data_IF_106037575140
#
_entry.id   IF_106037575140
#
_cell.length_a   1.000
_cell.length_b   1.000
_cell.length_c   1.000
_cell.angle_alpha   90.00
_cell.angle_beta   90.00
_cell.angle_gamma   90.00
#
_symmetry.space_group_name_H-M   'P 1'
#
loop_
_entity.id
_entity.type
_entity.pdbx_description
1 polymer ?
#
# COMPACT_ATOMS: atom_id res chain seq x y z
N UNK A 1 -11.89 -61.80 -60.25
CA UNK A 1 -11.39 -62.35 -58.73
C UNK A 1 -10.18 -60.71 -58.44
N UNK A 2 -11.16 -59.57 -58.18
CA UNK A 2 -10.98 -58.81 -57.99
C UNK A 2 -11.67 -57.72 -56.94
N UNK A 3 -12.59 -58.39 -55.85
CA UNK A 3 -12.97 -57.77 -54.62
C UNK A 3 -12.88 -57.61 -53.33
N UNK A 4 -11.79 -58.82 -53.48
CA UNK A 4 -11.33 -58.69 -51.81
C UNK A 4 -10.42 -57.86 -51.40
N UNK A 5 -9.27 -57.09 -52.15
CA UNK A 5 -8.52 -56.57 -51.94
C UNK A 5 -8.69 -55.28 -51.15
N UNK A 6 -10.17 -54.59 -51.82
CA UNK A 6 -10.84 -53.32 -51.02
C UNK A 6 -11.37 -53.35 -49.73
N UNK A 7 -11.58 -54.55 -49.55
CA UNK A 7 -12.46 -54.39 -47.91
C UNK A 7 -11.19 -54.25 -46.84
N UNK A 8 -9.62 -55.07 -47.03
CA UNK A 8 -8.80 -54.89 -46.24
C UNK A 8 -8.02 -53.73 -46.16
N UNK A 9 -7.89 -53.21 -46.92
CA UNK A 9 -7.52 -51.71 -47.29
C UNK A 9 -7.96 -50.73 -45.97
N UNK A 10 -9.46 -50.59 -46.25
CA UNK A 10 -10.63 -50.11 -45.79
C UNK A 10 -10.82 -50.03 -43.94
N UNK A 11 -10.12 -51.34 -43.62
CA UNK A 11 -10.41 -51.48 -42.04
C UNK A 11 -8.97 -51.09 -41.62
N UNK A 12 -7.80 -51.05 -42.27
CA UNK A 12 -6.74 -50.60 -41.62
C UNK A 12 -6.93 -49.49 -41.43
N UNK A 13 -7.29 -48.93 -42.28
CA UNK A 13 -7.91 -46.83 -42.18
C UNK A 13 -7.99 -46.53 -41.05
N UNK A 14 -9.55 -47.34 -40.82
CA UNK A 14 -10.62 -47.07 -39.84
C UNK A 14 -9.98 -47.45 -38.35
N UNK A 15 -8.83 -48.48 -38.00
CA UNK A 15 -8.39 -48.86 -37.14
C UNK A 15 -7.04 -47.95 -37.05
N UNK A 16 -6.44 -47.04 -37.66
CA UNK A 16 -5.20 -46.01 -37.64
C UNK A 16 -5.97 -45.15 -37.23
N UNK A 17 -7.48 -44.38 -37.45
CA UNK A 17 -7.88 -43.36 -36.95
C UNK A 17 -8.42 -43.52 -35.56
N UNK A 18 -8.81 -44.86 -35.10
CA UNK A 18 -9.14 -45.25 -33.79
C UNK A 18 -8.14 -44.75 -32.83
N UNK A 19 -7.15 -45.30 -33.45
CA UNK A 19 -5.79 -45.46 -32.67
C UNK A 19 -5.69 -43.88 -32.40
N UNK A 20 -5.63 -42.91 -33.29
CA UNK A 20 -5.37 -41.19 -33.42
C UNK A 20 -6.18 -41.01 -32.31
N UNK A 21 -7.15 -41.01 -31.96
CA UNK A 21 -8.26 -40.79 -31.41
C UNK A 21 -8.52 -40.97 -30.10
N UNK A 22 -7.74 -42.61 -29.70
CA UNK A 22 -7.51 -42.94 -28.03
C UNK A 22 -6.05 -42.03 -27.66
N UNK A 23 -5.35 -41.90 -28.92
CA UNK A 23 -3.89 -41.16 -27.94
C UNK A 23 -4.17 -39.74 -27.17
N UNK A 24 -5.21 -39.19 -27.69
CA UNK A 24 -5.71 -37.45 -27.66
C UNK A 24 -6.05 -37.68 -26.12
N UNK A 25 -6.60 -38.49 -25.69
CA UNK A 25 -7.58 -38.36 -24.71
C UNK A 25 -6.85 -38.58 -22.95
N UNK A 26 -5.37 -38.91 -23.35
CA UNK A 26 -4.17 -38.94 -22.33
C UNK A 26 -3.75 -37.40 -21.47
N UNK A 27 -3.96 -36.72 -22.71
CA UNK A 27 -3.32 -35.11 -22.46
C UNK A 27 -3.98 -34.43 -21.26
N UNK A 28 -5.05 -35.06 -20.93
CA UNK A 28 -6.17 -34.34 -19.73
C UNK A 28 -5.81 -34.66 -17.66
N UNK A 29 -5.09 -34.91 -17.30
CA UNK A 29 -4.20 -35.32 -16.41
C UNK A 29 -3.21 -34.76 -15.68
N UNK A 30 -3.30 -33.47 -16.13
CA UNK A 30 -1.73 -33.14 -15.17
C UNK A 30 -2.19 -33.41 -13.55
N UNK A 31 -1.67 -33.42 -13.02
CA UNK A 31 -1.74 -33.87 -11.42
C UNK A 31 -2.13 -32.19 -11.17
N UNK A 32 -3.45 -32.11 -10.61
CA UNK A 32 -3.56 -30.66 -9.90
C UNK A 32 -2.48 -30.84 -8.59
N UNK A 33 -1.70 -29.39 -9.27
CA UNK A 33 -0.41 -29.36 -8.29
C UNK A 33 -1.39 -28.87 -6.63
N UNK A 34 -1.82 -29.52 -5.39
CA UNK A 34 -2.34 -29.05 -4.28
C UNK A 34 -1.83 -27.89 -3.92
N UNK A 35 -0.54 -27.37 -4.28
CA UNK A 35 -0.15 -26.05 -4.33
C UNK A 35 -0.09 -25.16 -5.10
N UNK A 36 -0.86 -24.96 -6.22
CA UNK A 36 -1.28 -24.50 -6.64
C UNK A 36 -2.33 -23.28 -6.83
N UNK A 37 -2.08 -21.91 -7.21
CA UNK A 37 -3.15 -20.74 -6.98
C UNK A 37 -4.43 -21.33 -7.14
N UNK A 38 -5.37 -21.54 -6.13
CA UNK A 38 -6.64 -21.77 -6.42
C UNK A 38 -7.28 -20.65 -7.18
N UNK A 39 -8.34 -20.36 -7.96
CA UNK A 39 -9.07 -19.84 -8.88
C UNK A 39 -9.98 -18.42 -7.96
N UNK A 40 -9.29 -18.50 -6.83
CA UNK A 40 -9.81 -17.82 -5.61
C UNK A 40 -8.28 -16.61 -5.01
N UNK A 41 -7.32 -17.21 -5.83
CA UNK A 41 -6.25 -16.66 -4.73
C UNK A 41 -5.78 -15.41 -5.14
N UNK A 42 -5.71 -14.29 -4.28
CA UNK A 42 -5.55 -13.04 -4.72
C UNK A 42 -4.15 -12.80 -5.76
N UNK A 43 -4.17 -12.07 -6.49
CA UNK A 43 -2.90 -11.75 -7.24
C UNK A 43 -1.88 -11.38 -6.41
N UNK A 44 -0.65 -11.48 -6.07
CA UNK A 44 0.26 -11.23 -5.58
C UNK A 44 1.07 -10.32 -6.61
N UNK A 45 1.64 -9.08 -5.86
CA UNK A 45 1.14 -8.53 -4.89
C UNK A 45 -0.08 -7.81 -4.94
N UNK A 46 -0.83 -7.50 -3.42
CA UNK A 46 -1.99 -6.81 -3.78
C UNK A 46 -2.21 -5.64 -4.00
N UNK A 47 -2.86 -5.32 -5.63
CA UNK A 47 -2.69 -3.64 -6.01
C UNK A 47 -4.26 -3.03 -5.89
N UNK A 48 -3.78 -1.89 -5.53
CA UNK A 48 -4.74 -0.61 -5.39
C UNK A 48 -4.47 -0.02 -6.96
N UNK A 49 -5.55 -0.21 -7.69
CA UNK A 49 -5.50 0.33 -9.34
C UNK A 49 -5.65 1.38 -9.22
N UNK A 50 -5.23 1.71 -10.46
CA UNK A 50 -5.00 3.46 -10.98
C UNK A 50 -5.91 4.53 -10.18
N UNK A 51 -5.41 5.22 -10.02
CA UNK A 51 -5.80 6.45 -9.16
C UNK A 51 -6.83 7.09 -10.14
N UNK A 52 -6.67 6.94 -11.50
CA UNK A 52 -7.62 8.16 -12.23
C UNK A 52 -9.19 8.59 -11.94
N UNK A 53 -10.13 7.54 -11.82
CA UNK A 53 -11.53 8.01 -11.25
C UNK A 53 -11.29 8.59 -9.76
N UNK A 54 -10.10 8.02 -8.99
CA UNK A 54 -10.58 8.90 -7.64
C UNK A 54 -9.99 10.07 -7.61
N UNK A 55 -8.71 10.66 -8.23
CA UNK A 55 -8.26 11.72 -8.82
C UNK A 55 -9.13 12.89 -9.02
N UNK A 56 -10.60 12.04 -10.22
CA UNK A 56 -11.61 12.67 -10.28
C UNK A 56 -12.12 13.37 -9.01
N UNK A 57 -12.46 12.46 -8.24
CA UNK A 57 -13.34 12.62 -7.29
C UNK A 57 -13.18 13.47 -6.32
N UNK A 58 -11.67 12.98 -5.57
CA UNK A 58 -10.89 14.11 -4.76
C UNK A 58 -10.68 15.80 -5.45
N UNK A 59 -10.85 15.51 -6.71
CA UNK A 59 -10.95 17.50 -7.08
C UNK A 59 -12.00 17.52 -7.27
N UNK A 60 -13.48 16.53 -7.56
CA UNK A 60 -15.17 17.19 -7.13
C UNK A 60 -14.70 17.63 -5.40
N UNK A 61 -14.50 16.66 -4.89
CA UNK A 61 -14.37 16.89 -3.30
C UNK A 61 -13.95 17.98 -2.98
N UNK A 62 -12.58 18.59 -3.54
CA UNK A 62 -11.88 19.41 -3.29
C UNK A 62 -12.80 20.86 -4.03
N UNK A 63 -13.11 20.95 -4.84
CA UNK A 63 -13.82 22.09 -4.89
C UNK A 63 -15.04 22.48 -4.32
N UNK A 64 -15.97 21.65 -3.89
CA UNK A 64 -17.03 21.10 -3.03
C UNK A 64 -16.52 21.76 -1.68
N UNK A 65 -15.82 21.69 -1.26
CA UNK A 65 -14.68 21.79 0.20
C UNK A 65 -14.13 23.50 0.17
N UNK A 66 -13.57 23.72 -0.86
CA UNK A 66 -13.63 25.13 -1.41
C UNK A 66 -14.75 26.53 -1.15
N UNK A 67 -15.81 25.86 -2.23
CA UNK A 67 -17.17 26.66 -1.89
C UNK A 67 -17.09 26.59 -0.64
N UNK A 68 -16.98 26.03 0.19
CA UNK A 68 -17.75 25.69 1.76
C UNK A 68 -16.69 26.83 2.58
N UNK A 69 -15.30 27.02 2.21
CA UNK A 69 -14.49 28.02 2.80
C UNK A 69 -14.57 29.22 2.17
N UNK A 70 -15.03 29.72 1.05
CA UNK A 70 -14.98 30.91 0.11
C UNK A 70 -14.19 31.20 -0.36
N UNK A 71 -13.58 30.15 -0.68
CA UNK A 71 -12.19 29.83 -1.51
C UNK A 71 -12.65 30.26 -2.97
N UNK A 72 -11.61 30.56 -4.00
CA UNK A 72 -11.83 31.37 -5.50
C UNK A 72 -11.71 30.02 -6.05
N UNK A 73 -12.99 29.56 -7.00
CA UNK A 73 -12.84 28.24 -8.07
C UNK A 73 -11.83 27.99 -8.46
N UNK A 74 -10.99 28.87 -8.90
CA UNK A 74 -9.60 28.48 -9.47
C UNK A 74 -8.22 27.81 -8.43
N UNK A 75 -8.90 27.82 -7.02
CA UNK A 75 -7.98 27.20 -6.29
C UNK A 75 -7.80 25.77 -6.28
N UNK A 76 -6.15 25.18 -7.09
CA UNK A 76 -6.47 23.80 -7.36
C UNK A 76 -5.92 22.68 -6.40
N UNK A 77 -5.87 21.52 -6.17
CA UNK A 77 -5.82 20.63 -5.40
C UNK A 77 -4.12 20.07 -5.61
N UNK A 78 -3.18 20.27 -4.68
CA UNK A 78 -2.56 19.42 -4.97
C UNK A 78 -2.74 17.92 -4.48
N UNK A 79 -2.83 17.29 -5.15
CA UNK A 79 -3.47 15.49 -4.79
C UNK A 79 -1.73 14.29 -5.08
N UNK A 80 -1.80 13.86 -4.08
CA UNK A 80 -1.18 12.61 -4.36
C UNK A 80 -1.56 11.78 -4.95
N UNK A 81 -0.25 11.75 -6.11
CA UNK A 81 -0.67 10.90 -7.43
C UNK A 81 -1.29 9.11 -7.45
N UNK A 82 -0.33 8.98 -6.44
CA UNK A 82 -0.96 6.87 -6.16
C UNK A 82 -2.60 7.08 -4.70
N UNK A 83 -2.57 8.05 -4.52
CA UNK A 83 -3.66 7.36 -3.35
C UNK A 83 -4.80 8.80 -3.78
N UNK A 84 -4.58 9.59 -4.34
CA UNK A 84 -5.80 10.89 -5.06
C UNK A 84 -6.03 11.10 -3.35
N UNK A 85 -5.46 11.68 -2.42
CA UNK A 85 -5.36 12.56 -0.94
C UNK A 85 -4.33 13.38 -1.42
N UNK A 86 -5.48 14.53 -0.34
CA UNK A 86 -4.89 15.74 -0.63
C UNK A 86 -3.40 15.88 -0.23
N UNK A 87 -1.94 16.17 -1.07
CA UNK A 87 -0.65 15.79 -0.80
C UNK A 87 -0.38 17.34 0.34
N UNK A 88 -1.13 18.41 -0.19
CA UNK A 88 -0.54 19.31 1.06
C UNK A 88 -1.71 20.60 0.46
N UNK A 89 -1.91 21.36 1.60
CA UNK A 89 -2.69 22.64 1.16
C UNK A 89 -1.89 23.75 -0.35
N UNK A 90 -2.99 24.60 -0.64
CA UNK A 90 -2.23 25.64 -1.69
C UNK A 90 -1.43 26.40 -0.82
N UNK A 91 -0.59 27.27 -1.32
CA UNK A 91 0.50 27.97 -0.73
C UNK A 91 0.04 29.63 -0.57
N UNK A 92 -0.85 29.95 -0.89
CA UNK A 92 -1.90 30.96 -0.91
C UNK A 92 -2.96 31.03 -1.06
N UNK A 93 -4.12 30.25 0.18
CA UNK A 93 -4.95 30.52 0.58
C UNK A 93 -5.81 31.65 0.98
N UNK A 94 -6.66 32.60 -0.19
CA UNK A 94 -6.99 33.66 0.17
C UNK A 94 -7.88 33.75 1.22
N UNK A 95 -8.42 33.04 1.68
CA UNK A 95 -8.89 32.81 3.39
C UNK A 95 -8.71 31.64 4.12
N UNK A 96 -8.41 32.36 5.08
CA UNK A 96 -8.10 31.02 6.40
C UNK A 96 -8.96 30.17 6.79
N UNK A 97 -8.53 28.86 6.47
CA UNK A 97 -9.21 27.75 7.00
C UNK A 97 -9.18 27.78 8.20
N UNK A 98 -10.08 26.81 9.19
CA UNK A 98 -10.01 26.78 10.61
C UNK A 98 -10.70 24.62 10.98
N UNK A 99 -10.19 24.55 12.03
CA UNK A 99 -10.46 23.67 12.41
C UNK A 99 -11.77 23.64 13.21
N UNK A 100 -13.06 22.94 12.94
CA UNK A 100 -14.19 22.87 13.62
C UNK A 100 -13.81 23.17 15.51
N UNK A 101 -14.80 24.49 15.43
CA UNK A 101 -14.98 24.83 16.87
C UNK A 101 -15.75 23.89 18.02
N UNK A 102 -15.17 23.47 18.84
CA UNK A 102 -15.96 22.67 19.87
C UNK A 102 -15.67 23.15 21.35
N UNK A 103 -16.63 23.10 22.38
CA UNK A 103 -16.55 23.55 23.83
C UNK A 103 -16.47 24.83 24.13
N UNK A 104 -15.46 25.72 24.93
CA UNK A 104 -15.17 26.39 25.06
C UNK A 104 -13.84 27.25 24.35
N UNK A 105 -14.39 28.30 23.59
CA UNK A 105 -13.15 29.26 22.42
C UNK A 105 -12.42 29.61 23.45
N UNK A 106 -12.83 30.04 24.57
CA UNK A 106 -11.29 31.08 25.56
C UNK A 106 -10.40 30.45 26.00
N UNK A 107 -10.67 28.93 26.80
CA UNK A 107 -9.95 27.84 27.16
C UNK A 107 -10.54 26.41 26.86
N UNK A 108 -9.66 25.81 25.66
CA UNK A 108 -9.78 24.70 25.01
C UNK A 108 -9.36 23.68 25.80
N UNK A 109 -10.11 22.37 26.07
CA UNK A 109 -9.33 21.27 26.78
C UNK A 109 -8.81 20.50 25.64
N UNK A 110 -7.84 19.68 26.00
CA UNK A 110 -7.68 18.25 25.50
C UNK A 110 -8.58 17.46 24.83
N UNK A 111 -9.37 17.39 25.28
CA UNK A 111 -10.95 16.64 24.65
C UNK A 111 -11.57 17.44 23.46
N UNK A 112 -11.64 18.45 23.75
CA UNK A 112 -11.96 19.65 22.77
C UNK A 112 -11.32 19.66 21.64
N UNK A 113 -9.63 19.39 21.35
CA UNK A 113 -8.68 19.56 20.74
C UNK A 113 -8.91 18.25 20.07
N UNK A 114 -9.29 17.03 20.61
CA UNK A 114 -9.18 16.05 19.83
C UNK A 114 -10.62 15.56 19.36
N UNK A 115 -11.95 16.19 19.57
CA UNK A 115 -12.79 16.31 19.33
C UNK A 115 -13.10 17.12 18.15
N UNK A 116 -12.20 18.44 17.99
CA UNK A 116 -12.29 19.13 16.82
C UNK A 116 -11.39 18.11 15.89
N UNK A 117 -10.57 17.53 15.70
CA UNK A 117 -9.61 16.98 14.78
C UNK A 117 -10.68 15.93 14.00
N UNK A 118 -11.40 15.21 14.91
CA UNK A 118 -12.12 13.92 14.54
C UNK A 118 -12.66 14.71 13.88
N UNK A 119 -13.80 15.49 13.96
CA UNK A 119 -14.55 16.31 13.44
C UNK A 119 -13.79 17.08 11.81
N UNK A 120 -12.60 17.61 11.88
CA UNK A 120 -12.18 18.09 10.70
C UNK A 120 -12.00 16.50 9.42
N UNK A 121 -11.15 15.67 10.56
CA UNK A 121 -10.97 14.42 9.20
C UNK A 121 -12.13 13.66 9.29
N UNK A 122 -13.56 14.04 9.60
CA UNK A 122 -14.49 13.39 9.02
C UNK A 122 -15.28 14.31 8.11
N UNK A 123 -15.02 15.62 8.61
CA UNK A 123 -15.20 16.55 7.15
C UNK A 123 -14.80 16.16 5.75
N UNK A 124 -13.29 16.30 6.11
CA UNK A 124 -12.06 16.05 5.06
C UNK A 124 -11.88 14.52 4.54
N UNK A 125 -12.57 13.67 4.96
CA UNK A 125 -12.72 12.37 4.59
C UNK A 125 -11.91 11.95 2.94
N UNK A 126 -12.97 12.23 2.29
CA UNK A 126 -12.49 11.92 0.90
C UNK A 126 -11.03 12.46 0.00
N UNK A 127 -11.00 13.96 1.12
CA UNK A 127 -9.46 14.20 0.34
C UNK A 127 -8.42 13.56 1.52
N UNK A 128 -8.46 13.59 2.66
CA UNK A 128 -7.97 12.41 3.63
C UNK A 128 -7.47 10.95 3.18
N UNK A 129 -8.35 10.56 2.66
CA UNK A 129 -8.58 8.65 2.42
C UNK A 129 -8.65 8.07 3.39
N UNK A 130 -8.91 8.45 4.75
CA UNK A 130 -9.39 7.58 5.57
C UNK A 130 -10.31 7.79 6.16
N UNK A 131 -10.94 6.72 7.21
CA UNK A 131 -12.20 7.12 8.42
C UNK A 131 -11.36 7.82 9.79
N UNK A 132 -12.00 8.49 10.81
CA UNK A 132 -11.40 8.67 12.20
C UNK A 132 -10.92 7.68 12.88
N UNK A 133 -11.67 5.79 12.57
CA UNK A 133 -11.41 4.69 12.82
C UNK A 133 -10.33 4.01 12.71
N UNK A 134 -9.88 4.51 11.41
CA UNK A 134 -8.67 3.92 10.54
C UNK A 134 -7.53 4.89 11.11
N UNK A 135 -7.56 5.73 12.19
CA UNK A 135 -6.04 6.90 12.17
C UNK A 135 -5.88 6.62 13.86
N UNK A 136 -4.88 6.09 13.87
CA UNK A 136 -4.47 6.72 15.41
C UNK A 136 -3.07 7.71 15.52
N UNK A 137 -3.46 9.05 16.08
CA UNK A 137 -2.79 9.27 16.78
C UNK A 137 -1.25 9.22 17.35
N UNK A 138 -0.22 9.05 16.59
CA UNK A 138 1.04 8.55 16.94
C UNK A 138 1.55 9.69 17.48
N UNK A 139 1.50 11.09 17.40
CA UNK A 139 2.26 11.80 18.12
C UNK A 139 1.25 13.26 18.22
N UNK A 140 1.72 14.25 19.05
CA UNK A 140 1.57 15.79 19.08
C UNK A 140 2.40 16.29 19.68
N UNK A 141 2.74 17.65 18.90
CA UNK A 141 3.95 18.27 19.41
C UNK A 141 3.77 19.50 18.77
N UNK A 142 4.51 20.67 19.57
CA UNK A 142 4.73 22.14 19.44
C UNK A 142 5.66 22.40 18.51
N UNK A 143 5.40 23.21 17.27
CA UNK A 143 6.60 23.13 16.58
C UNK A 143 6.65 24.78 17.12
N UNK A 144 8.11 25.76 15.99
CA UNK A 144 8.29 26.67 16.59
C UNK A 144 6.80 27.81 16.17
N UNK A 145 7.03 28.77 16.52
CA UNK A 145 6.13 30.12 16.12
C UNK A 145 4.47 29.16 16.60
N UNK A 146 4.67 29.16 17.78
CA UNK A 146 3.22 28.34 18.34
C UNK A 146 2.48 27.68 17.17
N UNK A 147 3.09 26.88 15.89
CA UNK A 147 2.21 26.02 15.33
C UNK A 147 2.15 24.54 16.30
N UNK A 148 0.84 23.89 16.55
CA UNK A 148 0.98 22.52 16.79
C UNK A 148 0.44 21.34 15.82
N UNK A 149 0.96 20.58 15.90
CA UNK A 149 1.51 19.43 14.86
C UNK A 149 0.45 17.94 15.64
N UNK A 150 -0.32 17.49 14.89
CA UNK A 150 -0.97 15.90 14.60
C UNK A 150 -0.54 15.42 13.78
N UNK A 151 0.11 14.07 14.43
CA UNK A 151 0.51 13.10 13.04
C UNK A 151 -0.40 11.92 13.01
N UNK A 152 -1.04 11.42 12.58
CA UNK A 152 -1.57 10.01 12.57
C UNK A 152 -0.94 9.17 11.79
N UNK A 153 -0.77 7.91 12.18
CA UNK A 153 -1.10 6.61 11.16
C UNK A 153 -2.15 5.66 10.88
N UNK A 154 -2.40 5.62 9.79
CA UNK A 154 -3.64 4.60 9.10
C UNK A 154 -3.39 3.31 9.71
N UNK A 155 -4.09 2.44 10.18
CA UNK A 155 -4.16 1.20 10.72
C UNK A 155 -5.07 0.37 9.72
N UNK A 156 -4.96 0.19 8.77
CA UNK A 156 -5.98 -0.22 7.99
C UNK A 156 -6.29 -2.04 8.26
N UNK A 157 -4.83 -2.89 8.57
CA UNK A 157 -5.19 -3.94 8.19
C UNK A 157 -4.21 -4.90 9.01
N UNK A 158 -4.51 -6.07 9.64
CA UNK A 158 -3.74 -7.11 10.63
C UNK A 158 -2.76 -6.62 10.87
N UNK A 159 -1.64 -6.17 9.91
CA UNK A 159 -0.52 -5.96 10.01
C UNK A 159 -0.09 -4.57 10.22
N UNK A 160 1.25 -3.97 11.09
CA UNK A 160 1.59 -2.69 10.80
C UNK A 160 1.68 -2.20 9.21
N UNK A 161 1.12 -0.92 9.17
CA UNK A 161 1.45 -0.84 7.77
C UNK A 161 2.44 0.34 7.70
N UNK A 162 3.69 -0.30 6.75
CA UNK A 162 5.18 0.38 6.33
C UNK A 162 4.95 1.23 4.90
N UNK A 163 6.44 1.76 4.75
CA UNK A 163 6.70 3.03 3.66
C UNK A 163 5.84 3.91 3.79
N UNK A 164 5.66 4.65 2.48
CA UNK A 164 5.63 6.25 2.94
C UNK A 164 4.08 6.55 2.81
N UNK A 165 3.48 5.86 3.09
CA UNK A 165 1.80 5.78 2.92
C UNK A 165 0.99 5.74 4.16
N UNK A 166 0.28 6.11 4.40
CA UNK A 166 -0.51 5.55 5.59
C UNK A 166 -0.49 6.91 6.39
N UNK A 167 -0.43 7.75 6.17
CA UNK A 167 -0.10 8.84 7.30
C UNK A 167 -0.58 10.43 6.95
N UNK A 168 -1.25 10.77 7.80
CA UNK A 168 -1.54 11.96 8.04
C UNK A 168 -1.11 13.24 8.99
N UNK A 169 -0.86 14.49 8.19
CA UNK A 169 -0.08 15.48 9.13
C UNK A 169 -0.88 16.78 9.65
N UNK A 170 -1.55 17.38 10.25
CA UNK A 170 -2.19 18.19 10.68
C UNK A 170 -1.63 19.29 11.17
N UNK A 171 -1.46 20.40 11.00
CA UNK A 171 -0.99 21.60 11.30
C UNK A 171 -1.59 22.84 11.64
N UNK A 172 -1.85 23.60 12.73
CA UNK A 172 -2.57 24.35 13.07
C UNK A 172 -2.28 25.32 14.49
N UNK A 173 -2.62 26.46 14.36
CA UNK A 173 -2.30 27.14 15.41
C UNK A 173 -3.11 27.57 16.74
N UNK A 174 -2.58 27.93 17.93
CA UNK A 174 -3.93 27.63 19.10
C UNK A 174 -4.88 28.49 18.66
N UNK A 175 -5.41 29.81 17.64
CA UNK A 175 -6.68 30.13 17.10
C UNK A 175 -7.32 29.13 16.06
N UNK A 176 -6.88 27.56 16.12
CA UNK A 176 -7.55 26.66 15.53
C UNK A 176 -7.32 27.08 14.16
N UNK A 177 -6.77 28.00 13.48
CA UNK A 177 -6.20 28.18 12.61
C UNK A 177 -5.11 26.73 11.64
N UNK A 178 -5.87 26.41 9.99
CA UNK A 178 -5.26 25.38 9.72
C UNK A 178 -3.90 26.12 9.04
N UNK A 179 -3.01 25.98 9.37
CA UNK A 179 -1.42 25.95 8.71
C UNK A 179 -0.75 25.16 7.37
N UNK A 180 -1.07 23.69 7.92
CA UNK A 180 -0.59 22.72 7.12
C UNK A 180 -1.22 21.39 6.87
N UNK A 181 -1.20 20.86 6.07
CA UNK A 181 -1.67 19.79 5.95
C UNK A 181 -1.21 18.96 5.37
N UNK A 182 -1.17 17.38 5.07
CA UNK A 182 -0.28 16.44 4.57
C UNK A 182 -1.74 15.46 4.89
N UNK A 183 -1.67 14.16 3.52
CA UNK A 183 -1.92 12.92 3.46
C UNK A 183 -1.93 12.43 2.34
N UNK A 184 -1.13 11.22 2.74
CA UNK A 184 -0.69 10.03 1.66
C UNK A 184 -1.29 8.40 2.54
N UNK A 185 -2.70 8.63 3.15
CA UNK A 185 -3.62 7.51 3.52
C UNK A 185 -3.83 7.25 2.12
N UNK A 186 -4.10 5.87 2.49
CA UNK A 186 -4.63 4.84 1.53
C UNK A 186 -5.99 4.43 1.28
N UNK A 187 -6.69 5.17 0.45
CA UNK A 187 -8.26 4.89 0.44
C UNK A 187 -8.93 3.94 0.12
N UNK A 188 -10.43 3.58 0.63
CA UNK A 188 -11.10 2.19 0.16
C UNK A 188 -10.37 1.18 1.08
N UNK A 189 -9.72 0.75 2.13
CA UNK A 189 -9.17 0.12 2.63
C UNK A 189 -9.84 -1.21 2.74
N UNK A 190 -11.04 -1.10 2.94
CA UNK A 190 -12.29 -1.85 3.15
C UNK A 190 -12.10 -2.88 2.48
N UNK A 191 -11.92 -2.90 1.06
CA UNK A 191 -12.31 -3.40 -0.11
C UNK A 191 -10.59 -4.42 -0.12
N UNK A 192 -9.39 -3.62 0.68
CA UNK A 192 -8.19 -3.93 0.12
C UNK A 192 -8.12 -5.36 1.50
N UNK A 193 -8.71 -4.59 2.55
CA UNK A 193 -8.61 -5.45 3.74
C UNK A 193 -8.86 -7.10 3.46
N UNK A 194 -9.70 -7.69 3.05
CA UNK A 194 -9.91 -9.08 2.97
C UNK A 194 -8.64 -9.55 2.34
N UNK A 195 -8.44 -9.37 1.19
CA UNK A 195 -7.09 -10.03 0.34
C UNK A 195 -6.02 -9.67 1.46
N UNK A 196 -5.44 -8.40 1.42
CA UNK A 196 -4.11 -8.10 2.50
C UNK A 196 -4.30 -8.92 3.65
N UNK A 197 -5.31 -9.21 4.78
CA UNK A 197 -5.45 -9.91 5.43
C UNK A 197 -5.05 -11.26 5.89
N UNK A 198 -5.74 -11.76 3.97
CA UNK A 198 -5.28 -13.61 3.78
C UNK A 198 -3.98 -13.71 3.66
N UNK A 199 -2.91 -13.11 3.06
CA UNK A 199 -1.98 -13.15 3.10
C UNK A 199 -0.90 -14.15 4.19
N UNK A 200 -0.37 -14.61 3.61
CA UNK A 200 0.36 -15.89 4.74
C UNK A 200 2.14 -16.16 4.29
N UNK A 201 2.25 -15.68 5.29
CA UNK A 201 4.04 -15.83 4.74
C UNK A 201 4.60 -17.22 4.42
N UNK A 202 5.74 -17.21 3.58
CA UNK A 202 5.94 -18.89 3.05
C UNK A 202 7.19 -18.66 3.46
N UNK A 203 7.80 -17.40 3.70
CA UNK A 203 9.14 -17.51 4.24
C UNK A 203 9.25 -16.95 5.61
N UNK A 204 9.72 -18.62 6.69
CA UNK A 204 9.81 -18.25 7.91
C UNK A 204 10.83 -16.69 8.48
N UNK A 205 10.71 -16.53 9.66
CA UNK A 205 11.51 -15.75 10.36
C UNK A 205 13.19 -15.94 10.07
N UNK A 206 13.23 -16.84 9.94
CA UNK A 206 14.86 -17.66 10.28
C UNK A 206 15.02 -17.78 8.99
N UNK A 207 14.71 -18.34 7.85
CA UNK A 207 14.82 -18.32 6.66
C UNK A 207 15.06 -16.84 5.81
N UNK A 208 14.15 -15.57 6.61
CA UNK A 208 14.09 -14.23 5.97
C UNK A 208 15.78 -13.38 6.55
N UNK A 209 15.91 -13.69 8.05
CA UNK A 209 17.56 -13.80 8.11
C UNK A 209 18.59 -14.18 8.38
N UNK A 210 18.78 -15.54 7.42
CA UNK A 210 19.49 -16.29 7.07
C UNK A 210 20.13 -15.42 5.83
N UNK A 211 18.50 -14.85 4.88
CA UNK A 211 18.92 -14.51 3.07
C UNK A 211 19.66 -13.40 3.68
N UNK A 212 19.14 -12.76 4.31
CA UNK A 212 19.80 -11.53 4.65
C UNK A 212 21.15 -11.38 5.13
N UNK A 213 21.38 -12.44 5.86
CA UNK A 213 23.19 -12.75 6.26
C UNK A 213 24.25 -13.25 5.01
N UNK A 214 23.41 -13.45 3.95
CA UNK A 214 23.77 -14.53 3.41
C UNK A 214 24.13 -13.89 1.37
N UNK A 215 23.48 -13.28 1.23
CA UNK A 215 23.85 -12.49 0.43
C UNK A 215 23.85 -10.45 0.38
N UNK A 216 24.40 -10.11 -0.73
CA UNK A 216 24.34 -8.36 -0.89
C UNK A 216 23.40 -7.84 -1.35
N UNK A 217 22.59 -6.57 -1.33
CA UNK A 217 21.93 -6.03 -1.71
C UNK A 217 21.84 -4.91 -1.93
N UNK A 218 21.20 -4.43 -2.75
CA UNK A 218 21.19 -3.36 -3.35
C UNK A 218 20.84 -1.60 -2.23
N UNK A 219 21.15 -1.04 -1.68
CA UNK A 219 20.61 -0.09 -0.99
C UNK A 219 21.35 1.34 -1.88
N UNK A 220 20.02 2.12 -1.40
CA UNK A 220 20.69 4.02 -1.45
C UNK A 220 21.16 4.66 -0.73
N UNK A 221 22.28 5.29 -0.59
CA UNK A 221 23.04 5.88 0.05
C UNK A 221 23.07 7.71 0.18
N UNK A 222 23.22 8.15 0.83
CA UNK A 222 22.65 9.86 1.37
C UNK A 222 22.82 10.75 -0.02
N UNK A 223 23.76 10.04 -0.94
CA UNK A 223 23.78 11.27 -2.19
C UNK A 223 23.12 10.23 -3.13
N UNK A 224 21.86 9.23 -3.26
CA UNK A 224 20.89 8.82 -3.95
C UNK A 224 21.35 7.80 -5.03
N UNK A 225 22.05 7.23 -4.48
CA UNK A 225 23.40 6.42 -5.01
C UNK A 225 23.10 4.95 -5.48
N UNK A 226 22.52 4.31 -6.06
CA UNK A 226 22.97 2.84 -5.49
C UNK A 226 23.90 2.32 -5.44
N UNK A 227 24.05 1.47 -4.36
CA UNK A 227 25.23 0.74 -4.20
C UNK A 227 25.20 -0.73 -3.27
N UNK A 228 25.81 -1.52 -3.92
CA UNK A 228 25.86 -3.42 -2.97
C UNK A 228 26.18 -2.90 -2.16
N UNK A 229 25.36 -3.34 -0.83
CA UNK A 229 26.02 -4.08 0.58
C UNK A 229 26.00 -4.91 0.89
N UNK A 230 27.22 -5.71 1.96
CA UNK A 230 27.13 -7.03 2.53
C UNK A 230 27.04 -6.92 4.08
N UNK A 231 26.78 -7.47 4.80
CA UNK A 231 25.95 -6.93 5.95
C UNK A 231 27.64 -7.65 6.64
N UNK A 232 28.53 -6.93 7.50
CA UNK A 232 29.56 -7.67 8.67
C UNK A 232 29.44 -8.45 9.08
N UNK A 233 30.51 -9.49 9.49
CA UNK A 233 29.93 -10.87 10.42
C UNK A 233 29.27 -10.64 11.44
N UNK A 234 29.78 -9.87 12.24
CA UNK A 234 29.21 -9.07 13.48
C UNK A 234 27.80 -8.61 13.57
N UNK A 235 27.13 -8.44 12.25
CA UNK A 235 25.87 -7.64 12.44
C UNK A 235 25.22 -8.76 12.75
N UNK A 236 24.67 -8.40 13.73
CA UNK A 236 23.15 -8.72 14.57
C UNK A 236 22.07 -8.41 13.95
N UNK A 237 21.21 -9.17 13.22
CA UNK A 237 20.16 -9.51 12.14
C UNK A 237 19.06 -10.25 12.92
N UNK A 238 17.48 -9.49 13.10
CA UNK A 238 16.47 -9.86 13.65
C UNK A 238 15.18 -9.52 13.23
N UNK A 239 14.39 -10.45 12.61
CA UNK A 239 12.82 -10.82 12.27
C UNK A 239 12.05 -9.82 13.03
N UNK A 240 11.75 -8.73 13.37
CA UNK A 240 10.93 -7.92 14.47
C UNK A 240 9.24 -8.84 14.42
N UNK A 241 8.66 -8.52 13.04
CA UNK A 241 7.27 -8.49 12.61
C UNK A 241 7.07 -8.76 11.79
N UNK A 242 5.75 -9.52 11.08
CA UNK A 242 5.28 -9.35 9.75
C UNK A 242 4.70 -7.89 9.85
N UNK A 243 4.82 -7.17 8.84
CA UNK A 243 4.20 -5.60 8.54
C UNK A 243 3.54 -5.73 7.09
N UNK A 244 2.60 -4.85 6.64
CA UNK A 244 1.96 -4.67 5.59
C UNK A 244 2.95 -3.57 4.62
N UNK A 245 3.92 -3.62 3.74
CA UNK A 245 4.35 -2.93 2.89
C UNK A 245 3.85 -2.12 1.61
N UNK A 246 3.67 -0.78 1.76
CA UNK A 246 3.08 -0.14 0.67
C UNK A 246 4.37 0.48 -0.01
N UNK A 247 4.23 0.15 -1.60
CA UNK A 247 5.02 1.13 -2.29
C UNK A 247 4.21 1.28 -3.94
N UNK A 248 4.97 2.04 -4.75
CA UNK A 248 4.42 2.62 -6.14
C UNK A 248 4.40 1.01 -6.75
N UNK A 249 3.67 0.36 -7.65
CA UNK A 249 3.81 -0.46 -8.49
C UNK A 249 5.15 -0.24 -9.13
N UNK A 250 5.58 -0.90 -9.64
CA UNK A 250 6.71 -1.13 -11.12
C UNK A 250 5.72 -0.77 -12.06
N UNK A 251 4.92 -1.80 -12.46
CA UNK A 251 4.43 -1.92 -13.50
C UNK A 251 3.53 -1.18 -13.89
N UNK A 252 3.28 -0.67 -15.30
CA UNK A 252 1.90 0.03 -15.55
C UNK A 252 0.76 -0.75 -15.59
N UNK A 253 -0.39 -0.24 -15.40
CA UNK A 253 -0.50 0.91 -14.93
C UNK A 253 -0.22 1.67 -13.70
N UNK A 254 0.16 2.54 -13.34
CA UNK A 254 0.84 3.03 -12.04
C UNK A 254 -0.14 3.05 -11.03
N UNK A 255 -0.08 2.12 -9.88
CA UNK A 255 -0.82 2.19 -8.67
C UNK A 255 -0.38 1.53 -7.12
N UNK A 256 -0.75 1.22 -6.40
CA UNK A 256 -0.46 1.29 -5.01
C UNK A 256 -0.15 -0.49 -4.86
N UNK A 257 1.47 -1.20 -4.82
CA UNK A 257 1.44 -2.51 -4.12
C UNK A 257 1.22 -3.02 -2.72
N UNK A 258 0.71 -3.53 -2.34
CA UNK A 258 0.74 -3.62 -0.80
C UNK A 258 1.42 -5.49 -1.12
N UNK A 259 2.56 -5.49 -0.01
CA UNK A 259 3.65 -6.77 0.29
C UNK A 259 3.47 -7.19 1.87
N UNK A 260 3.13 -8.25 2.00
CA UNK A 260 3.70 -8.78 3.34
C UNK A 260 5.18 -8.76 3.51
N UNK A 261 5.33 -8.38 3.98
CA UNK A 261 6.82 -8.15 4.46
C UNK A 261 7.20 -8.70 6.07
N UNK A 262 9.00 -9.16 6.14
CA UNK A 262 9.46 -8.97 7.25
C UNK A 262 10.03 -7.76 7.33
N UNK A 263 9.51 -7.17 8.48
CA UNK A 263 10.34 -6.08 9.30
C UNK A 263 11.70 -6.98 9.96
N UNK A 264 12.42 -6.29 9.46
CA UNK A 264 14.03 -6.97 10.00
C UNK A 264 14.68 -5.89 10.59
N UNK A 265 15.66 -5.69 11.30
CA UNK A 265 16.44 -4.97 12.45
C UNK A 265 17.80 -5.03 12.36
N UNK A 266 18.81 -4.55 11.86
CA UNK A 266 20.33 -4.51 11.70
C UNK A 266 21.03 -3.94 12.56
N UNK A 267 21.98 -4.33 13.36
CA UNK A 267 22.75 -3.64 14.22
C UNK A 267 23.90 -3.81 13.48
N UNK A 268 24.82 -2.96 14.11
CA UNK A 268 26.48 -3.10 13.45
C UNK A 268 26.45 -3.06 11.85
N UNK A 269 25.43 -2.85 11.26
CA UNK A 269 24.93 -2.94 9.55
C UNK A 269 25.57 -1.56 9.07
N UNK A 270 25.69 -1.05 7.77
CA UNK A 270 25.78 -0.38 7.16
C UNK A 270 24.03 0.51 6.75
N UNK A 271 23.06 -0.31 7.08
CA UNK A 271 21.52 0.12 7.01
C UNK A 271 21.40 -0.55 8.77
N UNK A 272 19.94 0.05 8.84
CA UNK A 272 19.18 -0.33 10.53
C UNK A 272 18.15 -0.88 10.21
N UNK A 273 17.43 -1.28 9.05
CA UNK A 273 16.23 -2.54 8.95
C UNK A 273 16.55 -2.69 6.76
N UNK A 274 15.72 -3.24 6.99
CA UNK A 274 15.51 -4.62 5.82
C UNK A 274 14.21 -4.82 5.54
N UNK A 275 13.58 -4.51 4.55
CA UNK A 275 11.82 -4.81 4.29
C UNK A 275 11.92 -6.33 3.41
N UNK A 276 11.38 -7.74 3.94
CA UNK A 276 11.94 -8.59 3.08
C UNK A 276 10.46 -9.16 2.37
N UNK A 277 10.05 -9.48 1.54
CA UNK A 277 8.97 -9.80 0.65
C UNK A 277 8.58 -11.16 1.71
N UNK A 278 7.80 -11.80 2.66
CA UNK A 278 7.64 -13.05 3.42
C UNK A 278 6.84 -14.18 2.18
N UNK A 279 6.54 -13.03 1.25
CA UNK A 279 5.77 -14.38 -0.26
C UNK A 279 7.02 -15.03 -1.26
N UNK A 280 7.55 -13.53 -1.65
CA UNK A 280 8.74 -14.37 -2.56
C UNK A 280 9.85 -14.03 -1.92
N UNK A 281 10.42 -13.76 -1.04
CA UNK A 281 11.56 -14.03 -0.42
C UNK A 281 12.73 -12.42 -0.82
N UNK A 282 12.05 -12.07 -1.57
CA UNK A 282 13.18 -10.93 -2.26
C UNK A 282 12.96 -9.53 -1.53
N UNK A 283 13.83 -8.73 -1.60
CA UNK A 283 14.40 -7.28 -0.68
C UNK A 283 13.54 -6.64 -1.50
N UNK A 284 12.25 -5.83 -0.48
CA UNK A 284 11.67 -4.77 -1.11
C UNK A 284 12.42 -3.49 -0.85
N UNK A 285 12.63 -3.09 0.19
CA UNK A 285 13.54 -1.82 1.17
C UNK A 285 14.06 -2.14 1.80
N UNK A 286 15.29 -1.08 1.87
CA UNK A 286 16.11 -1.24 3.32
C UNK A 286 15.87 0.22 3.77
N UNK A 287 16.68 0.85 4.65
CA UNK A 287 16.36 2.03 5.48
C UNK A 287 17.73 2.24 6.82
#
# INVERSE_FOLDING_TARGET
>A
MCARSFFEKSWLAILAVAAMLLASACAAFQPVNPNGPTANTPLYPIALPDPGTRLEEASVAWYQLSQRYGLPGKTEANLQPYTATLESLPANLPAPIYLPKVGSQTNPTEEDLRESLRRFIVEWQRLIGAEPAQLSLIERSDESAGVKVARYQQKPFRYPLRGDFGNLVIRFRANWQLVGFSSNCIPNTDRLQPAVNALAAQVTSDQAVSSIKSQPFTTVNANRQHQTVSLPANAAVHARQLVVYAQPSKDPPSGLEFRLAWEIDVQNGPINKVYLDAVSGEIIATS
#
